data_IF_087984031297
#
_entry.id   IF_087984031297
#
_cell.length_a   1.000
_cell.length_b   1.000
_cell.length_c   1.000
_cell.angle_alpha   90.00
_cell.angle_beta   90.00
_cell.angle_gamma   90.00
#
_symmetry.space_group_name_H-M   'P 1'
#
loop_
_entity.id
_entity.type
_entity.pdbx_description
1 polymer ?
#
# COMPACT_ATOMS: atom_id res chain seq x y z
N UNK A 1 -31.30 9.94 18.09
CA UNK A 1 -30.19 9.92 18.94
C UNK A 1 -28.94 9.93 19.01
N UNK A 2 -28.29 8.76 18.56
CA UNK A 2 -26.72 8.13 18.73
C UNK A 2 -26.23 8.72 17.51
N UNK A 3 -26.93 9.65 15.93
CA UNK A 3 -26.42 10.27 14.98
C UNK A 3 -26.05 11.36 15.22
N UNK A 4 -26.79 11.83 16.13
CA UNK A 4 -26.75 13.39 16.64
C UNK A 4 -25.78 13.84 17.76
N UNK A 5 -25.65 12.59 18.84
CA UNK A 5 -24.36 12.18 18.63
C UNK A 5 -22.72 12.26 18.74
N UNK A 6 -22.89 11.27 17.67
CA UNK A 6 -21.95 11.46 16.37
C UNK A 6 -21.85 12.70 15.76
N UNK A 7 -22.71 12.83 15.13
CA UNK A 7 -22.47 14.63 15.05
C UNK A 7 -21.86 15.44 15.43
N UNK A 8 -22.12 15.21 16.84
CA UNK A 8 -21.66 16.40 17.91
C UNK A 8 -20.14 16.13 18.16
N UNK A 9 -20.11 14.83 18.38
CA UNK A 9 -18.05 14.49 18.83
C UNK A 9 -17.48 14.25 16.88
N UNK A 10 -17.99 14.33 16.30
CA UNK A 10 -17.36 14.71 15.06
C UNK A 10 -16.90 16.13 14.86
N UNK A 11 -17.97 16.99 15.19
CA UNK A 11 -17.89 18.43 14.78
C UNK A 11 -16.48 18.80 16.28
N UNK A 12 -16.69 18.07 17.68
CA UNK A 12 -15.48 18.94 18.53
C UNK A 12 -14.31 18.15 18.12
N UNK A 13 -14.17 16.99 17.39
CA UNK A 13 -12.79 16.18 16.64
C UNK A 13 -12.67 17.27 15.93
N UNK A 14 -13.00 17.88 14.79
CA UNK A 14 -13.15 18.18 13.30
C UNK A 14 -12.42 19.77 13.94
N UNK A 15 -13.33 20.40 14.95
CA UNK A 15 -12.80 21.86 15.74
C UNK A 15 -11.08 21.95 16.22
N UNK A 16 -11.23 20.58 16.89
CA UNK A 16 -10.00 20.30 17.22
C UNK A 16 -8.68 20.97 16.45
N UNK A 17 -7.77 21.64 17.34
CA UNK A 17 -6.50 21.57 16.50
C UNK A 17 -5.65 20.75 16.46
N UNK A 18 -5.48 20.03 17.13
CA UNK A 18 -5.34 18.48 16.86
C UNK A 18 -5.51 17.91 15.59
N UNK A 19 -6.47 17.20 15.32
CA UNK A 19 -7.11 17.28 14.09
C UNK A 19 -6.77 17.87 12.81
N UNK A 20 -6.50 19.70 12.77
CA UNK A 20 -5.57 20.42 11.99
C UNK A 20 -4.66 19.88 11.63
N UNK A 21 -3.75 19.85 12.46
CA UNK A 21 -2.11 19.09 12.85
C UNK A 21 -2.20 17.78 12.17
N UNK A 22 -3.08 16.93 12.46
CA UNK A 22 -2.99 15.45 12.45
C UNK A 22 -3.31 15.42 10.18
N UNK A 23 -3.97 16.44 9.73
CA UNK A 23 -4.71 16.46 8.46
C UNK A 23 -3.26 16.85 8.06
N UNK A 24 -3.05 18.14 8.42
CA UNK A 24 -1.83 18.62 7.59
C UNK A 24 -0.86 17.66 7.75
N UNK A 25 -0.14 17.22 8.82
CA UNK A 25 1.05 16.26 8.83
C UNK A 25 0.35 14.80 7.64
N UNK A 26 -0.46 14.26 8.00
CA UNK A 26 -1.12 13.25 7.24
C UNK A 26 -0.86 13.45 5.23
N UNK A 27 -1.67 14.69 4.93
CA UNK A 27 -1.58 15.25 3.88
C UNK A 27 -0.29 15.84 3.42
N UNK A 28 0.70 15.98 3.85
CA UNK A 28 1.63 16.42 3.72
C UNK A 28 3.01 15.46 3.30
N UNK A 29 2.85 14.52 4.42
CA UNK A 29 3.65 13.12 4.36
C UNK A 29 3.20 12.27 2.90
N UNK A 30 1.98 12.22 2.60
CA UNK A 30 1.18 11.50 1.77
C UNK A 30 1.12 12.73 0.20
N UNK A 31 1.32 13.77 0.47
CA UNK A 31 2.13 14.30 -0.79
C UNK A 31 3.44 13.95 -1.20
N UNK A 32 4.27 14.54 -0.11
CA UNK A 32 5.89 13.78 0.06
C UNK A 32 5.98 12.41 -0.70
N UNK A 33 5.42 11.52 0.09
CA UNK A 33 4.92 9.84 -1.10
C UNK A 33 5.23 10.28 -2.30
N UNK A 34 3.76 10.78 -2.86
CA UNK A 34 3.56 11.07 -4.49
C UNK A 34 4.53 12.01 -4.97
N UNK A 35 5.03 13.04 -4.73
CA UNK A 35 6.35 13.43 -5.18
C UNK A 35 7.76 12.59 -5.13
N UNK A 36 7.65 11.98 -4.42
CA UNK A 36 9.04 10.75 -4.01
C UNK A 36 8.46 9.39 -5.50
N UNK A 37 7.98 9.32 -5.57
CA UNK A 37 6.71 7.89 -6.53
C UNK A 37 7.05 8.75 -8.04
N UNK A 38 6.29 9.78 -7.94
CA UNK A 38 6.26 10.49 -9.21
C UNK A 38 8.23 10.79 -9.81
N UNK A 39 8.28 11.83 -8.87
CA UNK A 39 9.78 12.33 -9.34
C UNK A 39 10.94 11.53 -9.64
N UNK A 40 10.79 10.87 -9.40
CA UNK A 40 12.23 9.68 -9.79
C UNK A 40 12.36 8.05 -10.00
N UNK A 41 11.65 7.75 -9.14
CA UNK A 41 11.28 5.96 -8.40
C UNK A 41 10.75 4.93 -9.77
N UNK A 42 9.28 5.51 -10.27
CA UNK A 42 8.44 4.95 -10.62
C UNK A 42 8.66 5.12 -12.38
N UNK A 43 9.30 6.06 -13.24
CA UNK A 43 9.47 6.41 -14.58
C UNK A 43 10.41 5.92 -14.92
N UNK A 44 11.73 5.77 -14.40
CA UNK A 44 12.82 4.91 -14.16
C UNK A 44 13.19 4.05 -14.26
N UNK A 45 11.90 3.19 -13.48
CA UNK A 45 11.61 1.63 -13.28
C UNK A 45 11.10 1.50 -14.35
N UNK A 46 10.22 2.06 -15.17
CA UNK A 46 9.15 1.73 -16.07
C UNK A 46 10.05 1.88 -17.29
N UNK A 47 11.14 2.81 -17.73
CA UNK A 47 11.45 3.11 -18.99
C UNK A 47 12.63 1.69 -19.09
N UNK A 48 13.09 1.59 -17.72
CA UNK A 48 14.36 0.41 -17.42
C UNK A 48 13.38 -0.76 -18.09
N UNK A 49 12.56 -0.98 -17.54
CA UNK A 49 11.82 -2.48 -18.27
C UNK A 49 11.23 -2.08 -19.19
N UNK A 50 10.80 -1.20 -19.89
CA UNK A 50 10.50 -0.99 -21.64
C UNK A 50 11.66 -1.34 -21.77
N UNK A 51 12.89 -0.61 -21.98
CA UNK A 51 13.75 -0.97 -22.60
C UNK A 51 14.46 -2.45 -22.57
N UNK A 52 14.57 -2.97 -21.29
CA UNK A 52 14.75 -4.41 -21.43
C UNK A 52 14.23 -5.28 -21.99
N UNK A 53 12.78 -5.16 -21.72
CA UNK A 53 11.89 -6.09 -22.93
C UNK A 53 11.93 -5.86 -24.29
N UNK A 54 12.13 -4.40 -25.11
CA UNK A 54 12.63 -4.15 -26.07
C UNK A 54 13.82 -5.30 -26.47
N UNK A 55 14.91 -4.83 -25.73
CA UNK A 55 16.24 -5.05 -26.33
C UNK A 55 15.86 -7.26 -26.35
N UNK A 56 15.41 -8.16 -25.32
CA UNK A 56 14.62 -9.39 -25.71
C UNK A 56 14.18 -9.21 -26.56
N UNK A 57 13.00 -8.48 -26.96
CA UNK A 57 12.37 -8.71 -28.50
C UNK A 57 13.27 -8.89 -29.23
N UNK A 58 14.27 -7.77 -29.66
CA UNK A 58 15.18 -7.50 -30.79
C UNK A 58 15.70 -8.50 -30.69
N UNK A 59 16.53 -9.27 -29.65
CA UNK A 59 17.02 -10.26 -29.92
C UNK A 59 16.52 -11.67 -30.32
N UNK A 60 14.75 -11.72 -29.96
CA UNK A 60 13.94 -12.51 -30.47
C UNK A 60 14.01 -12.53 -31.87
N UNK A 61 14.03 -11.13 -32.41
CA UNK A 61 13.63 -11.22 -33.46
C UNK A 61 14.85 -11.39 -35.01
N UNK A 62 16.20 -11.04 -34.43
CA UNK A 62 17.25 -11.47 -34.64
C UNK A 62 17.33 -12.97 -34.99
N UNK A 63 16.83 -13.84 -34.00
CA UNK A 63 16.84 -15.00 -33.85
C UNK A 63 15.89 -15.52 -34.78
N UNK A 64 14.84 -15.02 -35.00
CA UNK A 64 13.69 -15.54 -36.11
C UNK A 64 14.42 -15.17 -37.48
N UNK A 65 15.15 -13.61 -37.74
CA UNK A 65 15.76 -13.55 -39.03
C UNK A 65 16.86 -14.64 -39.43
N UNK A 66 17.52 -14.92 -38.57
CA UNK A 66 18.63 -16.08 -39.28
C UNK A 66 18.49 -17.43 -39.06
N UNK A 67 17.04 -17.83 -38.97
CA UNK A 67 16.10 -19.30 -39.37
C UNK A 67 15.30 -19.87 -38.17
N UNK A 68 14.23 -20.14 -39.18
CA UNK A 68 13.30 -20.97 -37.44
C UNK A 68 13.83 -21.86 -36.55
N UNK A 69 15.05 -23.21 -37.36
CA UNK A 69 15.49 -23.92 -36.27
C UNK A 69 16.71 -22.63 -34.98
N UNK A 70 16.97 -21.84 -34.95
CA UNK A 70 17.65 -20.48 -34.06
C UNK A 70 16.78 -19.91 -33.41
N UNK A 71 15.25 -19.97 -33.80
CA UNK A 71 14.81 -19.46 -33.53
C UNK A 71 13.92 -20.56 -31.61
N UNK A 72 13.65 -21.35 -32.21
CA UNK A 72 12.81 -22.69 -31.83
C UNK A 72 14.00 -22.70 -30.55
N UNK A 73 15.24 -23.15 -30.77
CA UNK A 73 16.19 -23.34 -30.13
C UNK A 73 16.69 -22.43 -28.81
N UNK A 74 16.28 -21.11 -29.25
CA UNK A 74 16.85 -20.01 -28.32
C UNK A 74 15.49 -19.32 -28.04
N UNK A 75 13.98 -19.61 -28.33
CA UNK A 75 12.67 -19.05 -28.13
C UNK A 75 12.44 -19.33 -26.50
N UNK A 76 13.56 -20.66 -25.42
CA UNK A 76 13.08 -21.12 -24.66
C UNK A 76 14.45 -20.31 -23.43
N UNK A 77 15.12 -19.62 -24.35
CA UNK A 77 16.21 -18.91 -23.42
C UNK A 77 16.05 -17.58 -23.16
N UNK A 78 15.14 -16.90 -22.54
CA UNK A 78 14.28 -15.46 -22.41
C UNK A 78 14.45 -15.37 -20.95
N UNK A 79 14.85 -13.97 -20.95
CA UNK A 79 14.57 -12.94 -19.58
C UNK A 79 13.41 -12.68 -19.55
N UNK A 80 12.35 -13.59 -18.60
CA UNK A 80 11.10 -12.69 -18.22
C UNK A 80 11.38 -11.56 -16.88
N UNK A 81 11.25 -10.62 -17.66
CA UNK A 81 11.07 -8.88 -16.99
C UNK A 81 9.84 -8.79 -15.71
N UNK A 82 10.15 -8.71 -14.65
CA UNK A 82 8.71 -8.29 -13.63
C UNK A 82 8.34 -7.08 -13.81
N UNK A 83 7.05 -6.82 -14.60
CA UNK A 83 6.32 -5.33 -15.32
C UNK A 83 6.53 -4.59 -13.26
N UNK A 84 7.03 -3.18 -13.55
CA UNK A 84 6.60 -2.12 -12.19
C UNK A 84 5.13 -2.60 -11.76
N UNK A 85 4.89 -2.59 -10.81
CA UNK A 85 3.25 -2.78 -10.19
C UNK A 85 3.35 -0.58 -10.09
N UNK A 86 1.81 -0.57 -10.73
CA UNK A 86 1.51 0.71 -10.67
C UNK A 86 1.17 1.34 -9.22
N UNK A 87 0.75 0.14 -8.13
CA UNK A 87 0.04 0.34 -7.13
C UNK A 87 1.53 0.77 -5.78
N UNK A 88 2.94 0.71 -6.19
CA UNK A 88 4.11 0.87 -5.68
C UNK A 88 3.87 1.88 -4.37
N UNK A 89 3.15 3.09 -4.67
CA UNK A 89 3.15 4.17 -3.75
C UNK A 89 2.50 3.92 -2.44
N UNK A 90 1.28 2.88 -2.90
CA UNK A 90 0.21 2.58 -1.62
C UNK A 90 0.82 1.36 -0.68
N UNK A 91 2.29 0.33 -1.18
CA UNK A 91 2.50 -0.29 -0.54
C UNK A 91 3.55 -0.74 -1.27
N UNK A 92 5.25 -0.80 -1.25
CA UNK A 92 6.06 -1.27 -1.76
C UNK A 92 6.24 -2.92 -1.67
N UNK A 93 6.17 -3.19 -0.17
CA UNK A 93 5.79 -4.88 0.03
C UNK A 93 6.74 -5.70 -0.26
N UNK A 94 6.88 -7.24 -0.45
CA UNK A 94 7.74 -7.88 -0.80
C UNK A 94 8.23 -7.75 -2.35
N UNK A 95 7.44 -6.45 -2.70
CA UNK A 95 7.51 -6.38 -4.24
C UNK A 95 9.45 -5.97 -4.82
N UNK A 96 10.02 -5.68 -3.88
CA UNK A 96 11.39 -5.44 -3.68
C UNK A 96 12.78 -6.35 -3.38
N UNK A 97 11.85 -7.53 -3.04
CA UNK A 97 12.65 -8.66 -2.64
C UNK A 97 12.16 -10.18 -3.33
N UNK A 98 11.49 -9.71 -4.57
CA UNK A 98 11.21 -10.59 -5.54
C UNK A 98 12.63 -10.20 -6.63
N UNK A 99 12.97 -11.36 -7.29
CA UNK A 99 14.19 -11.04 -8.79
C UNK A 99 13.14 -10.48 -9.85
N UNK A 100 14.22 -9.09 -9.83
CA UNK A 100 13.74 -8.39 -11.27
C UNK A 100 13.51 -8.96 -12.49
N UNK A 101 13.99 -9.81 -12.41
CA UNK A 101 14.22 -10.72 -14.21
C UNK A 101 14.19 -12.65 -13.59
N UNK A 102 13.85 -13.34 -14.54
CA UNK A 102 13.79 -14.77 -14.07
C UNK A 102 14.06 -15.28 -15.80
N UNK A 103 15.15 -16.11 -15.44
CA UNK A 103 15.79 -16.88 -16.57
C UNK A 103 15.26 -18.05 -17.23
N UNK A 104 14.14 -17.94 -18.03
CA UNK A 104 14.20 -19.38 -18.88
C UNK A 104 15.29 -20.00 -19.43
N UNK A 105 15.31 -21.27 -18.84
CA UNK A 105 16.57 -22.50 -19.39
C UNK A 105 15.70 -23.03 -20.85
N UNK A 106 16.75 -23.26 -21.88
CA UNK A 106 16.31 -24.48 -22.64
C UNK A 106 17.63 -25.45 -22.36
N UNK A 107 17.23 -26.36 -23.03
CA UNK A 107 17.72 -28.16 -22.59
C UNK A 107 18.08 -28.53 -23.93
N UNK A 108 19.37 -28.48 -24.36
CA UNK A 108 19.73 -29.44 -25.26
C UNK A 108 20.36 -30.92 -25.22
N UNK A 109 19.75 -32.10 -25.09
CA UNK A 109 20.38 -33.39 -25.20
C UNK A 109 20.81 -33.93 -26.23
N UNK A 110 21.66 -35.14 -26.52
CA UNK A 110 22.00 -35.80 -27.46
C UNK A 110 21.88 -37.20 -27.19
N UNK A 111 21.16 -38.06 -27.88
CA UNK A 111 21.00 -39.40 -27.66
C UNK A 111 21.06 -40.21 -29.00
N UNK A 112 22.15 -40.97 -29.06
CA UNK A 112 22.34 -41.84 -30.57
C UNK A 112 22.56 -41.02 -31.57
N UNK A 113 22.71 -40.35 -31.60
CA UNK A 113 23.24 -39.06 -32.98
C UNK A 113 22.23 -38.24 -33.00
N UNK A 114 20.77 -38.47 -32.14
CA UNK A 114 19.53 -37.58 -31.98
C UNK A 114 19.69 -36.05 -31.22
N UNK A 115 19.13 -34.93 -32.00
CA UNK A 115 19.44 -34.00 -30.80
C UNK A 115 18.04 -33.56 -30.65
N UNK A 116 17.49 -33.56 -28.93
CA UNK A 116 16.21 -33.70 -28.15
C UNK A 116 16.76 -31.85 -28.30
N UNK A 117 15.32 -31.00 -28.16
CA UNK A 117 15.52 -29.65 -27.84
C UNK A 117 14.05 -29.44 -26.83
N UNK A 118 14.21 -29.43 -25.19
CA UNK A 118 13.31 -29.09 -25.38
C UNK A 118 12.97 -27.08 -24.67
N UNK A 119 12.31 -26.95 -25.84
CA UNK A 119 12.12 -25.21 -25.99
C UNK A 119 11.37 -24.38 -24.47
N UNK A 120 10.86 -25.06 -23.85
CA UNK A 120 9.98 -24.78 -22.72
C UNK A 120 9.92 -25.90 -21.48
N UNK A 121 11.48 -25.97 -21.04
CA UNK A 121 11.40 -26.95 -19.52
C UNK A 121 11.04 -26.06 -18.44
N UNK A 122 9.90 -26.26 -18.06
CA UNK A 122 10.00 -25.59 -17.07
C UNK A 122 10.31 -26.18 -15.54
N UNK A 123 11.85 -25.74 -15.24
CA UNK A 123 12.60 -26.50 -14.51
C UNK A 123 13.04 -25.19 -13.77
N UNK A 124 12.55 -25.07 -12.19
CA UNK A 124 12.46 -24.52 -11.45
C UNK A 124 13.59 -24.92 -10.80
N UNK A 125 15.16 -24.58 -11.14
CA UNK A 125 15.86 -24.55 -10.40
C UNK A 125 16.83 -23.35 -10.38
N UNK A 126 16.19 -22.26 -10.88
CA UNK A 126 16.75 -20.95 -10.10
C UNK A 126 15.45 -20.61 -8.97
N UNK A 127 14.26 -21.41 -8.49
CA UNK A 127 13.91 -21.26 -7.33
C UNK A 127 15.04 -21.72 -6.12
N UNK A 128 15.96 -21.95 -6.20
CA UNK A 128 17.03 -22.30 -5.06
C UNK A 128 17.55 -21.14 -4.59
N UNK A 129 17.74 -20.12 -5.50
CA UNK A 129 17.77 -19.23 -5.19
C UNK A 129 16.96 -17.78 -5.14
N UNK A 130 15.25 -18.06 -4.78
CA UNK A 130 14.73 -17.44 -4.40
C UNK A 130 14.67 -17.15 -2.78
N UNK A 131 14.83 -18.57 -1.80
CA UNK A 131 15.20 -18.29 -0.24
C UNK A 131 16.40 -17.56 0.39
N UNK A 132 17.49 -17.26 -1.03
CA UNK A 132 18.51 -16.48 -0.25
C UNK A 132 18.24 -14.94 -0.53
N UNK A 133 17.51 -13.87 0.46
CA UNK A 133 17.56 -12.53 0.06
C UNK A 133 18.80 -12.02 -0.38
N UNK A 134 19.26 -11.71 -1.20
CA UNK A 134 20.51 -11.09 -1.50
C UNK A 134 20.84 -9.91 -0.65
N UNK A 135 21.45 -10.10 0.38
CA UNK A 135 21.65 -8.96 1.55
C UNK A 135 21.86 -7.72 1.27
N UNK A 136 22.66 -7.58 0.21
CA UNK A 136 22.57 -5.93 -0.56
C UNK A 136 21.12 -5.48 -0.51
N UNK A 137 20.16 -6.41 -0.50
CA UNK A 137 18.99 -5.70 -0.43
C UNK A 137 18.28 -5.62 0.61
N UNK A 138 18.67 -5.37 1.88
CA UNK A 138 18.13 -5.48 3.47
C UNK A 138 18.67 -3.98 3.58
N UNK A 139 19.21 -3.13 3.14
CA UNK A 139 19.44 -1.45 3.16
C UNK A 139 18.44 -0.78 1.83
N UNK A 140 17.32 -1.43 1.14
CA UNK A 140 16.50 -0.61 0.32
C UNK A 140 15.75 0.33 0.96
N UNK A 141 16.01 1.34 0.56
CA UNK A 141 15.36 2.67 1.30
C UNK A 141 14.02 2.99 1.89
N UNK A 142 13.60 2.72 3.02
CA UNK A 142 12.32 3.08 3.67
C UNK A 142 11.41 3.91 2.69
N UNK A 143 11.10 3.99 1.26
CA UNK A 143 10.10 5.00 1.12
C UNK A 143 9.19 5.30 2.40
N UNK A 144 8.75 6.31 2.45
CA UNK A 144 7.33 6.70 2.84
C UNK A 144 6.31 6.09 2.50
N UNK A 145 6.02 5.04 2.53
CA UNK A 145 4.63 4.27 2.09
C UNK A 145 3.23 4.64 2.62
N UNK A 146 1.75 3.93 2.55
CA UNK A 146 0.85 4.55 3.16
C UNK A 146 0.84 3.57 4.36
N UNK A 147 1.63 2.06 4.05
CA UNK A 147 1.84 1.30 5.04
C UNK A 147 2.16 1.62 6.46
N UNK A 148 3.40 2.91 5.74
CA UNK A 148 4.55 3.21 6.98
C UNK A 148 3.35 4.56 7.68
N UNK A 149 2.70 5.42 6.72
CA UNK A 149 2.09 6.23 7.27
C UNK A 149 0.77 6.03 8.49
N UNK A 150 0.24 5.37 7.71
CA UNK A 150 -1.31 4.42 8.27
C UNK A 150 -0.84 3.74 9.62
N UNK A 151 0.32 3.10 9.32
CA UNK A 151 0.69 1.82 10.82
C UNK A 151 1.35 2.77 12.04
N UNK A 152 2.42 3.70 11.50
CA UNK A 152 2.94 4.31 12.55
C UNK A 152 2.06 5.50 12.76
N UNK A 153 1.85 6.45 11.74
CA UNK A 153 1.31 7.94 12.65
C UNK A 153 -0.15 8.20 12.63
N UNK A 154 -1.04 7.14 11.99
CA UNK A 154 -2.22 7.62 12.22
C UNK A 154 -2.61 6.31 13.27
N UNK A 155 -2.27 5.66 13.59
CA UNK A 155 -2.39 4.75 15.01
C UNK A 155 -1.97 5.23 16.25
N UNK A 156 -1.02 6.18 16.18
CA UNK A 156 -1.12 7.34 17.31
C UNK A 156 -1.51 8.49 17.29
N UNK A 157 -2.19 8.97 16.42
CA UNK A 157 -3.54 9.53 15.93
C UNK A 157 -4.35 9.44 16.23
N UNK A 158 -4.50 8.13 16.03
CA UNK A 158 -5.95 7.23 16.79
C UNK A 158 -6.07 7.02 18.04
N UNK A 159 -4.69 6.47 19.07
CA UNK A 159 -4.92 6.72 20.37
C UNK A 159 -5.11 8.13 20.80
N UNK A 160 -4.25 9.32 20.43
CA UNK A 160 -4.45 10.42 21.34
C UNK A 160 -5.73 10.87 20.96
N UNK A 161 -6.43 10.54 19.80
CA UNK A 161 -7.78 10.83 19.98
C UNK A 161 -8.67 10.46 21.19
N UNK A 162 -8.85 9.14 21.13
CA UNK A 162 -9.80 8.35 21.88
C UNK A 162 -9.14 8.34 23.27
N UNK A 163 -7.74 9.16 23.50
CA UNK A 163 -7.70 9.20 25.47
C UNK A 163 -8.12 10.49 25.71
N UNK A 164 -8.59 11.52 24.86
CA UNK A 164 -8.55 12.81 25.22
C UNK A 164 -10.18 12.92 25.08
N UNK A 165 -10.74 12.20 24.54
CA UNK A 165 -12.41 11.91 24.44
C UNK A 165 -13.24 11.54 25.86
N UNK A 166 -12.02 10.99 26.69
CA UNK A 166 -12.76 10.92 27.96
C UNK A 166 -12.14 11.50 28.99
N UNK A 167 -10.99 11.85 28.51
CA UNK A 167 -10.50 12.74 30.33
C UNK A 167 -10.90 14.16 30.13
N UNK A 168 -10.80 14.89 28.60
CA UNK A 168 -11.33 16.02 28.49
C UNK A 168 -12.84 16.63 28.66
N UNK A 169 -13.68 15.64 28.70
CA UNK A 169 -15.22 15.16 29.10
C UNK A 169 -14.68 14.97 30.61
N UNK A 170 -14.40 14.50 31.41
CA UNK A 170 -14.12 14.29 32.97
C UNK A 170 -13.76 15.20 33.49
N UNK A 171 -12.36 16.29 32.87
CA UNK A 171 -12.17 17.24 33.82
C UNK A 171 -13.47 18.32 33.34
N UNK A 172 -14.13 18.50 31.87
CA UNK A 172 -14.96 19.74 32.14
C UNK A 172 -16.06 19.17 32.21
N UNK A 173 -16.17 18.47 33.39
CA UNK A 173 -17.33 17.85 34.37
C UNK A 173 -18.51 17.45 33.45
N UNK A 174 -18.36 17.77 32.01
CA UNK A 174 -19.65 17.12 30.90
C UNK A 174 -20.46 15.62 31.41
N UNK A 175 -19.40 14.95 31.40
CA UNK A 175 -19.55 14.03 31.69
C UNK A 175 -20.59 13.60 32.93
N UNK A 176 -20.80 13.95 34.21
CA UNK A 176 -21.61 14.02 34.67
C UNK A 176 -23.17 14.51 34.31
N UNK A 177 -23.17 16.41 33.80
CA UNK A 177 -24.19 16.61 33.12
C UNK A 177 -24.70 15.45 31.99
N UNK A 178 -24.19 14.62 31.28
CA UNK A 178 -24.82 13.69 29.99
C UNK A 178 -25.17 12.67 31.03
N UNK A 179 -24.53 11.93 32.25
CA UNK A 179 -24.86 10.76 32.94
C UNK A 179 -26.14 11.25 34.13
N UNK A 180 -26.55 12.62 33.82
CA UNK A 180 -27.97 13.38 34.44
C UNK A 180 -28.82 13.06 33.40
N UNK A 181 -28.77 13.49 32.41
CA UNK A 181 -29.78 12.28 30.98
C UNK A 181 -29.63 11.11 31.09
N UNK A 182 -30.89 10.81 30.52
CA UNK A 182 -31.44 9.28 30.64
C UNK A 182 -30.73 8.56 29.57
N UNK A 183 -29.63 9.11 29.39
CA UNK A 183 -28.69 8.03 27.84
C UNK A 183 -28.14 7.05 28.06
N UNK A 184 -28.40 5.58 27.67
CA UNK A 184 -28.43 4.55 27.68
C UNK A 184 -26.64 4.56 27.62
N UNK A 185 -25.73 4.06 28.06
CA UNK A 185 -24.49 4.01 28.44
C UNK A 185 -23.30 3.38 26.80
N UNK A 186 -24.05 2.53 26.48
CA UNK A 186 -23.72 1.76 25.01
C UNK A 186 -24.01 3.19 24.31
N UNK A 187 -24.93 3.54 23.94
CA UNK A 187 -25.43 4.43 22.87
C UNK A 187 -24.03 5.64 23.13
N UNK A 188 -23.53 6.11 24.28
CA UNK A 188 -22.72 6.84 24.65
C UNK A 188 -21.67 6.43 23.51
N UNK A 189 -20.96 5.17 24.41
CA UNK A 189 -19.64 4.39 23.82
C UNK A 189 -19.97 4.15 22.38
N UNK A 190 -20.51 3.75 21.62
CA UNK A 190 -21.12 3.55 20.01
C UNK A 190 -20.69 5.27 19.43
N UNK A 191 -21.55 6.11 20.41
CA UNK A 191 -21.18 7.39 19.72
C UNK A 191 -19.95 8.13 19.64
N UNK A 192 -19.10 8.04 20.78
CA UNK A 192 -17.62 8.23 21.04
C UNK A 192 -16.46 7.34 19.74
N UNK A 193 -16.71 6.06 19.74
CA UNK A 193 -15.92 5.27 18.48
C UNK A 193 -16.23 6.09 17.41
N UNK A 194 -17.52 6.09 16.94
CA UNK A 194 -18.08 5.85 15.42
C UNK A 194 -17.55 7.73 15.38
N UNK A 195 -17.97 8.41 16.15
CA UNK A 195 -16.90 9.96 16.17
C UNK A 195 -15.55 10.11 16.08
N UNK A 196 -14.60 9.09 17.01
CA UNK A 196 -12.81 9.21 16.30
C UNK A 196 -13.28 8.50 15.32
N UNK A 197 -14.06 7.37 14.88
CA UNK A 197 -13.38 6.92 13.63
C UNK A 197 -14.10 7.34 12.22
N UNK A 198 -15.25 8.35 12.29
CA UNK A 198 -15.20 8.84 11.26
C UNK A 198 -14.38 10.29 11.32
N UNK A 199 -13.45 10.87 12.22
CA UNK A 199 -12.74 11.87 12.09
C UNK A 199 -11.28 11.44 11.21
N UNK A 200 -10.81 10.18 12.08
CA UNK A 200 -9.83 9.23 10.91
C UNK A 200 -10.12 9.36 9.83
N UNK A 201 -11.14 8.53 9.26
CA UNK A 201 -11.83 8.36 8.10
C UNK A 201 -11.69 9.59 7.15
N UNK A 202 -11.77 10.30 7.85
CA UNK A 202 -11.91 12.28 6.69
C UNK A 202 -10.31 12.22 7.02
N UNK A 203 -9.55 12.41 7.57
CA UNK A 203 -8.07 12.77 7.60
C UNK A 203 -7.44 11.86 6.49
N UNK A 204 -8.09 10.32 6.54
CA UNK A 204 -7.48 9.46 5.70
C UNK A 204 -7.48 9.57 4.39
N UNK A 205 -8.91 9.82 4.46
CA UNK A 205 -9.68 9.68 2.87
C UNK A 205 -9.31 11.12 2.09
N UNK A 206 -9.57 12.16 2.79
CA UNK A 206 -8.75 13.25 2.07
C UNK A 206 -7.33 13.44 1.43
N UNK A 207 -6.16 12.59 1.99
CA UNK A 207 -5.37 12.42 2.45
C UNK A 207 -5.12 11.42 1.15
N UNK A 208 -5.76 10.12 1.09
CA UNK A 208 -5.70 9.39 0.01
C UNK A 208 -5.92 10.30 -1.86
N UNK A 209 -7.02 10.99 -1.66
CA UNK A 209 -7.59 11.80 -2.22
C UNK A 209 -6.89 12.26 -3.10
N UNK A 210 -5.62 13.44 -2.87
CA UNK A 210 -4.97 13.96 -2.55
C UNK A 210 -3.57 13.47 -2.77
N UNK A 211 -3.12 12.40 -2.70
CA UNK A 211 -2.31 11.51 -3.12
C UNK A 211 -2.42 11.28 -4.35
N UNK A 212 -3.83 10.60 -4.79
CA UNK A 212 -4.29 10.20 -5.83
C UNK A 212 -4.46 10.96 -7.21
N UNK A 213 -5.03 11.91 -6.97
CA UNK A 213 -5.07 13.28 -7.62
C UNK A 213 -3.34 13.32 -8.24
N UNK A 214 -2.41 13.85 -7.27
CA UNK A 214 -0.82 14.06 -7.45
C UNK A 214 -0.61 12.80 -8.79
N UNK A 215 -0.65 11.77 -8.14
CA UNK A 215 -0.50 10.34 -9.16
C UNK A 215 -0.90 10.16 -10.38
N UNK A 216 -2.23 10.23 -10.10
CA UNK A 216 -2.95 10.61 -11.78
C UNK A 216 -2.39 11.67 -12.61
N UNK A 217 -2.65 12.81 -11.95
CA UNK A 217 -2.25 13.77 -12.72
C UNK A 217 -0.35 14.13 -13.41
N UNK A 218 0.40 13.38 -12.64
CA UNK A 218 2.06 13.60 -12.85
C UNK A 218 2.50 12.20 -13.34
N UNK A 219 1.70 11.58 -12.67
CA UNK A 219 2.19 9.38 -13.70
C UNK A 219 1.02 9.00 -14.62
N UNK A 220 1.50 8.95 -15.52
CA UNK A 220 0.47 8.33 -16.95
C UNK A 220 0.31 7.17 -16.57
N UNK A 221 -0.71 6.86 -15.58
CA UNK A 221 -0.59 5.71 -15.22
C UNK A 221 -2.18 5.38 -15.07
N UNK A 222 -2.54 4.29 -15.98
CA UNK A 222 -3.94 3.90 -16.09
C UNK A 222 -4.32 2.83 -14.93
N UNK A 223 -5.32 3.90 -14.23
CA UNK A 223 -5.53 2.45 -13.03
C UNK A 223 -6.97 1.85 -13.52
N UNK A 224 -6.77 0.60 -13.90
CA UNK A 224 -7.82 -0.24 -13.97
C UNK A 224 -8.83 -0.64 -13.09
N UNK A 225 -9.83 -1.55 -13.64
CA UNK A 225 -11.10 -1.92 -12.32
C UNK A 225 -10.27 -2.80 -11.11
N UNK A 226 -9.28 -3.79 -11.92
CA UNK A 226 -8.92 -4.55 -10.90
C UNK A 226 -8.03 -3.82 -9.96
N UNK A 227 -6.95 -2.67 -10.02
CA UNK A 227 -6.21 -1.88 -9.58
C UNK A 227 -6.95 -1.04 -8.63
N UNK A 228 -7.75 -0.46 -9.36
CA UNK A 228 -8.76 0.23 -8.22
C UNK A 228 -9.69 -0.50 -6.96
N UNK A 229 -10.12 -1.72 -7.40
CA UNK A 229 -10.94 -2.76 -6.29
C UNK A 229 -9.49 -3.10 -5.60
N UNK A 230 -7.99 -3.49 -5.60
CA UNK A 230 -7.16 -3.66 -4.22
C UNK A 230 -7.11 -2.55 -3.86
N UNK A 231 -7.25 -1.18 -4.33
CA UNK A 231 -7.20 0.15 -3.34
C UNK A 231 -8.19 0.53 -2.75
N UNK A 232 -9.25 -0.04 -2.62
CA UNK A 232 -10.59 -0.19 -2.13
C UNK A 232 -10.18 -1.11 -0.82
N UNK A 233 -9.69 -2.48 -1.14
CA UNK A 233 -9.15 -3.76 0.07
C UNK A 233 -8.42 -2.87 0.92
N UNK A 234 -7.26 -2.08 0.07
CA UNK A 234 -6.31 -1.45 1.09
C UNK A 234 -6.59 -0.69 2.18
N UNK A 235 -7.78 0.29 1.41
CA UNK A 235 -8.46 1.37 2.42
C UNK A 235 -9.28 0.79 3.50
N UNK A 236 -10.08 -0.20 2.66
CA UNK A 236 -10.90 -1.17 3.96
C UNK A 236 -10.27 -1.87 5.14
N UNK A 237 -8.62 -2.73 4.98
CA UNK A 237 -7.94 -2.69 6.01
C UNK A 237 -7.45 -1.85 6.95
N UNK A 238 -6.74 -0.82 6.24
CA UNK A 238 -6.61 0.29 7.15
C UNK A 238 -7.35 0.93 8.03
N UNK A 239 -8.64 0.91 7.84
CA UNK A 239 -9.75 1.53 8.73
C UNK A 239 -10.03 0.59 9.47
N UNK A 240 -10.58 -0.85 9.00
CA UNK A 240 -10.53 -2.12 10.43
C UNK A 240 -9.29 -2.08 11.05
N UNK A 241 -7.92 -1.86 10.56
CA UNK A 241 -6.57 -1.41 12.15
C UNK A 241 -7.26 -0.61 12.46
N UNK A 242 -7.33 0.55 11.92
CA UNK A 242 -7.69 1.76 12.98
C UNK A 242 -8.79 1.65 13.82
N UNK A 243 -10.02 1.08 13.73
CA UNK A 243 -11.26 0.85 14.26
C UNK A 243 -10.29 -0.30 15.31
N UNK A 244 -9.92 -1.10 15.24
CA UNK A 244 -9.84 -1.97 16.21
C UNK A 244 -8.38 -0.86 17.29
N UNK A 245 -7.15 -0.21 16.65
CA UNK A 245 -6.22 0.74 17.83
C UNK A 245 -7.64 1.94 18.64
N UNK A 246 -8.53 2.79 17.71
CA UNK A 246 -9.88 3.33 18.58
C UNK A 246 -10.38 2.58 19.81
N UNK A 247 -10.63 1.17 19.10
CA UNK A 247 -11.30 0.58 20.11
C UNK A 247 -10.33 0.33 21.28
N UNK A 248 -9.15 0.14 21.27
CA UNK A 248 -8.29 -0.68 22.22
C UNK A 248 -7.97 0.99 22.84
N UNK A 249 -7.75 1.81 22.46
CA UNK A 249 -7.75 3.31 23.19
C UNK A 249 -8.97 4.36 23.89
N UNK A 250 -10.37 3.18 23.06
CA UNK A 250 -11.18 3.19 24.47
C UNK A 250 -11.14 2.53 25.48
N UNK A 251 -10.64 1.07 25.15
CA UNK A 251 -11.00 0.04 26.52
C UNK A 251 -10.19 0.74 27.65
N UNK A 252 -8.84 0.96 27.38
CA UNK A 252 -8.02 1.46 27.80
C UNK A 252 -8.10 2.80 28.81
N UNK A 253 -8.96 3.85 27.95
CA UNK A 253 -9.73 4.90 28.93
C UNK A 253 -10.72 4.53 30.03
N UNK A 254 -11.48 3.44 29.56
CA UNK A 254 -12.59 3.04 30.34
C UNK A 254 -11.73 2.45 31.38
N UNK A 255 -10.95 2.33 31.62
CA UNK A 255 -10.25 1.21 32.52
C UNK A 255 -9.55 2.62 33.92
N UNK A 256 -9.57 3.81 33.17
CA UNK A 256 -8.44 4.72 34.05
C UNK A 256 -9.66 6.11 34.29
#
# INVERSE_FOLDING_TARGET
MLAAIVKRELIDHLISLRFGLALVLIVGLMVLNALGFVGGSYEFRRDHYLQQVQAEQEVGRSNAQRGLWKLILHSGQKYIYKKPSPLMFCAVGANDALPERLWTPSWQAEYGGTKFYDPFPLIYWDINGIWAPKASQLMKSRAIDWVFIIGSLLSLMALLFTFDAFIGEKERGTLKLVMAQSIPRHTLLLGKFLGAMLALAIVLGLAIVVNLLIVIALSQINLGLVEAGRLLGMVGLALLYLACFVGLGLWVSIRS
#
